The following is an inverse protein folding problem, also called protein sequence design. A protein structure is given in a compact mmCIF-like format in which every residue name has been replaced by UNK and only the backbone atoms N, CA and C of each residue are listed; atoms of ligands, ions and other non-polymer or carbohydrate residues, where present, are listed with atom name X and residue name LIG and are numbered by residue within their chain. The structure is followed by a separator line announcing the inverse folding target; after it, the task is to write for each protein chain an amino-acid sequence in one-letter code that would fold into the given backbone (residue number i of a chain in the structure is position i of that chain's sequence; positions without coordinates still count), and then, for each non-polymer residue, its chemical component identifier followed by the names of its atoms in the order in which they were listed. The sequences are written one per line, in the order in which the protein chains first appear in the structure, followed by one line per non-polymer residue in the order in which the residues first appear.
data_IF_162414137634
#
_entry.id   IF_162414137634
#
_cell.length_a   1.000
_cell.length_b   1.000
_cell.length_c   1.000
_cell.angle_alpha   90.00
_cell.angle_beta   90.00
_cell.angle_gamma   90.00
#
_symmetry.space_group_name_H-M   'P 1'
#
loop_
_entity.id
_entity.type
_entity.pdbx_description
1 polymer ?
#
# COMPACT_ATOMS: atom_id res chain seq x y z
N UNK A 1 -13.06 3.90 8.55
CA UNK A 1 -11.66 4.73 7.88
C UNK A 1 -10.83 3.47 7.57
N UNK A 2 -9.83 3.85 6.52
CA UNK A 2 -9.25 2.77 6.09
C UNK A 2 -7.56 3.79 5.75
N UNK A 3 -6.93 2.71 6.44
CA UNK A 3 -4.65 3.26 6.28
C UNK A 3 -3.63 2.48 5.56
N UNK A 4 -3.22 2.82 5.04
CA UNK A 4 -2.14 1.73 4.15
C UNK A 4 -1.15 2.61 3.40
N UNK A 5 -0.11 1.91 2.34
CA UNK A 5 0.38 2.61 1.68
C UNK A 5 1.42 1.53 1.50
N UNK A 6 2.84 2.16 0.53
CA UNK A 6 3.78 1.61 0.61
C UNK A 6 4.91 1.90 1.34
N UNK A 7 5.37 0.91 2.19
CA UNK A 7 6.56 1.03 3.28
C UNK A 7 7.48 0.46 2.88
N UNK A 8 8.33 0.34 2.41
CA UNK A 8 9.80 -0.54 1.48
C UNK A 8 10.69 0.38 1.25
N UNK A 9 12.07 -0.11 2.24
CA UNK A 9 13.41 0.34 1.76
C UNK A 9 13.85 0.14 0.65
N UNK A 10 13.72 1.14 -0.17
CA UNK A 10 14.13 1.13 -2.02
C UNK A 10 15.58 1.51 -1.91
N UNK A 11 15.99 2.32 -1.07
CA UNK A 11 17.32 3.08 -0.86
C UNK A 11 18.14 2.89 -1.80
N UNK A 12 18.61 1.20 -1.52
CA UNK A 12 19.35 0.51 -3.02
C UNK A 12 18.81 0.34 -4.19
N UNK A 13 17.77 -0.03 -4.57
CA UNK A 13 17.32 -0.17 -5.88
C UNK A 13 17.28 1.33 -6.13
N UNK A 14 16.72 2.71 -5.62
CA UNK A 14 16.85 3.51 -6.00
C UNK A 14 18.83 4.06 -6.62
N UNK A 15 19.15 4.05 -5.61
CA UNK A 15 20.60 4.70 -5.56
C UNK A 15 21.35 3.68 -6.94
N UNK A 16 21.21 2.56 -7.29
CA UNK A 16 21.86 1.33 -8.04
C UNK A 16 20.52 1.40 -9.54
N UNK A 17 19.74 2.92 -9.82
CA UNK A 17 18.77 2.77 -10.87
C UNK A 17 19.39 3.13 -12.32
N UNK A 18 20.80 3.69 -11.93
CA UNK A 18 21.20 3.80 -13.83
C UNK A 18 21.30 2.44 -14.06
N UNK A 19 22.45 1.62 -13.16
CA UNK A 19 22.83 -0.11 -13.49
C UNK A 19 21.97 -0.90 -13.82
N UNK A 20 20.46 -0.64 -13.05
CA UNK A 20 19.52 -1.41 -12.84
C UNK A 20 18.60 -0.98 -13.80
N UNK A 21 18.83 0.13 -14.71
CA UNK A 21 17.99 0.49 -15.61
C UNK A 21 16.45 1.32 -15.31
N UNK A 22 16.33 1.57 -13.68
CA UNK A 22 15.09 1.72 -12.94
C UNK A 22 14.37 2.85 -13.66
N UNK A 23 13.55 2.99 -13.26
CA UNK A 23 12.91 4.41 -13.69
C UNK A 23 12.74 5.20 -12.17
N UNK A 24 12.64 4.32 -11.25
CA UNK A 24 12.34 5.14 -10.06
C UNK A 24 13.55 6.56 -9.73
N UNK A 25 14.93 6.13 -9.82
CA UNK A 25 15.69 6.98 -9.79
C UNK A 25 15.26 8.06 -10.88
N UNK A 26 14.75 8.49 -11.81
CA UNK A 26 14.43 9.64 -11.90
C UNK A 26 13.07 10.25 -11.64
N UNK A 27 12.36 9.57 -11.11
CA UNK A 27 10.90 9.56 -10.91
C UNK A 27 11.46 10.69 -9.48
N UNK A 28 11.96 10.15 -8.78
CA UNK A 28 12.86 10.51 -7.35
C UNK A 28 13.58 11.57 -7.44
N UNK A 29 14.03 12.06 -8.62
CA UNK A 29 15.00 13.27 -9.18
C UNK A 29 13.59 14.41 -9.17
N UNK A 30 13.03 14.08 -10.01
CA UNK A 30 11.82 15.31 -11.07
C UNK A 30 10.60 15.50 -9.87
N UNK A 31 10.09 14.30 -8.99
CA UNK A 31 8.92 13.93 -8.89
C UNK A 31 8.83 14.43 -7.40
N UNK A 32 7.57 14.47 -6.47
CA UNK A 32 7.23 14.85 -5.26
C UNK A 32 6.05 14.22 -5.01
N UNK A 33 5.80 12.77 -4.40
CA UNK A 33 4.11 12.32 -4.73
C UNK A 33 4.04 11.26 -3.86
N UNK A 34 2.81 10.77 -3.92
CA UNK A 34 2.79 9.59 -3.79
C UNK A 34 2.54 8.19 -5.03
N UNK A 35 3.68 7.69 -5.06
CA UNK A 35 4.45 6.67 -6.30
C UNK A 35 3.78 5.71 -5.89
N UNK A 36 3.49 5.24 -5.01
CA UNK A 36 2.64 4.05 -5.25
C UNK A 36 1.15 3.38 -4.86
N UNK A 37 0.39 4.34 -4.93
CA UNK A 37 -1.18 4.07 -4.65
C UNK A 37 -1.55 3.00 -4.55
N UNK A 38 -1.44 2.29 -5.33
CA UNK A 38 -2.58 1.41 -6.00
C UNK A 38 -2.00 -0.41 -4.96
N UNK A 39 -0.65 0.19 -4.17
CA UNK A 39 -0.62 -1.36 -3.63
C UNK A 39 -1.62 -1.37 -2.29
N UNK A 40 -2.63 -0.60 -1.69
CA UNK A 40 -3.47 -0.10 -0.56
C UNK A 40 -4.18 0.31 -0.78
N UNK A 41 -4.49 1.55 -1.76
CA UNK A 41 -5.45 1.47 -2.40
C UNK A 41 -6.63 0.49 -3.36
N UNK A 42 -6.09 -0.18 -3.89
CA UNK A 42 -6.79 -1.42 -4.53
C UNK A 42 -7.26 -2.15 -3.56
N UNK A 43 -7.05 -2.85 -2.29
CA UNK A 43 -8.27 -3.47 -1.49
C UNK A 43 -8.74 -2.49 -0.66
N UNK A 44 -8.25 -1.51 -0.48
CA UNK A 44 -9.34 -0.08 0.33
C UNK A 44 -10.39 0.51 -0.58
N UNK A 45 -10.31 0.44 -1.95
CA UNK A 45 -11.01 0.71 -2.76
C UNK A 45 -12.40 -0.40 -2.70
N UNK A 46 -12.41 -1.55 -3.22
CA UNK A 46 -13.05 -2.82 -2.84
C UNK A 46 -13.59 -2.33 -1.73
N UNK A 47 -12.64 -2.78 -0.48
CA UNK A 47 -13.73 -2.56 0.58
C UNK A 47 -14.76 -1.82 0.84
N UNK A 48 -14.43 -0.38 -0.25
CA UNK A 48 -15.17 1.25 0.49
C UNK A 48 -15.93 1.15 -0.64
N UNK A 49 -16.35 0.52 -1.41
CA UNK A 49 -17.20 0.04 -3.35
C UNK A 49 -16.69 1.52 -3.93
N UNK A 50 -15.37 1.55 -4.10
CA UNK A 50 -15.03 3.12 -4.86
C UNK A 50 -15.41 2.40 -6.45
N UNK A 51 -15.99 3.26 -7.13
CA UNK A 51 -16.71 3.42 -8.68
C UNK A 51 -17.99 2.23 -8.76
N UNK A 52 -17.95 1.71 -7.71
CA UNK A 52 -19.38 1.15 -7.04
C UNK A 52 -20.01 1.56 -5.92
N UNK A 53 -20.81 2.87 -6.01
CA UNK A 53 -21.26 3.38 -4.91
C UNK A 53 -20.67 4.00 -4.27
N UNK A 54 -19.44 4.73 -4.23
CA UNK A 54 -18.56 5.13 -3.50
C UNK A 54 -17.82 6.04 -4.52
N UNK A 55 -17.33 6.95 -4.41
CA UNK A 55 -15.91 7.86 -4.92
C UNK A 55 -15.09 8.64 -4.12
N UNK A 56 -13.93 8.65 -4.36
CA UNK A 56 -12.91 9.46 -3.93
C UNK A 56 -13.07 11.06 -4.55
N UNK A 57 -13.38 11.77 -3.30
CA UNK A 57 -13.85 13.20 -3.55
C UNK A 57 -12.85 13.96 -3.55
N UNK A 58 -11.98 14.04 -2.42
CA UNK A 58 -10.83 15.11 -2.53
C UNK A 58 -9.49 14.48 -1.83
N UNK A 59 -8.68 14.91 -2.34
CA UNK A 59 -6.97 14.75 -1.38
C UNK A 59 -6.43 15.82 -1.02
N UNK A 60 -5.43 15.81 0.25
CA UNK A 60 -4.34 16.61 0.86
C UNK A 60 -3.39 15.94 1.00
N UNK A 61 -2.03 16.23 0.57
CA UNK A 61 -0.88 15.48 0.50
C UNK A 61 0.37 16.52 1.12
N UNK A 62 0.69 15.58 2.01
CA UNK A 62 2.23 16.62 2.79
C UNK A 62 3.31 16.18 2.58
N UNK A 63 4.93 16.04 1.87
CA UNK A 63 5.43 15.60 1.97
C UNK A 63 7.00 16.35 2.80
N UNK A 64 7.66 14.92 3.55
CA UNK A 64 8.57 15.69 4.52
C UNK A 64 9.52 15.73 3.38
N UNK A 65 10.79 16.32 4.18
CA UNK A 65 11.91 16.78 2.98
C UNK A 65 12.57 15.60 2.49
N UNK A 66 13.08 15.26 1.72
CA UNK A 66 14.19 14.44 0.76
C UNK A 66 15.91 14.05 2.10
N UNK A 67 16.34 13.22 2.19
CA UNK A 67 17.06 13.20 3.27
C UNK A 67 17.73 11.73 3.37
N UNK A 68 17.03 10.68 3.64
CA UNK A 68 17.12 9.55 3.78
C UNK A 68 17.95 8.65 2.28
N UNK A 69 17.71 9.21 1.51
CA UNK A 69 18.13 8.51 0.11
C UNK A 69 19.59 9.25 -0.44
N UNK A 70 19.84 10.45 -0.13
CA UNK A 70 20.79 11.16 -0.08
C UNK A 70 21.95 10.89 0.99
N UNK A 71 21.52 10.64 1.91
CA UNK A 71 22.73 10.20 3.06
C UNK A 71 23.02 8.97 2.78
N UNK A 72 22.24 7.95 2.16
CA UNK A 72 22.34 6.07 1.58
C UNK A 72 23.18 6.77 0.23
N UNK A 73 23.08 7.12 -0.58
CA UNK A 73 24.03 7.54 -1.51
C UNK A 73 25.31 8.02 -1.03
N UNK A 74 25.59 9.41 -0.38
CA UNK A 74 26.80 9.49 0.48
C UNK A 74 27.70 8.79 1.04
N UNK A 75 26.53 6.94 1.56
CA UNK A 75 27.68 6.21 2.10
C UNK A 75 28.30 5.04 0.84
N UNK A 76 27.01 4.75 0.07
CA UNK A 76 27.04 3.33 -0.77
C UNK A 76 27.50 3.56 -2.00
N UNK A 77 27.60 5.28 -2.66
CA UNK A 77 27.97 5.50 -3.71
C UNK A 77 28.76 6.78 -3.90
N UNK A 78 29.55 6.81 -2.92
CA UNK A 78 30.72 8.44 -2.66
C UNK A 78 31.44 8.29 -4.14
N UNK A 79 31.84 7.22 -4.97
CA UNK A 79 32.89 7.84 -5.97
C UNK A 79 31.47 7.84 -7.27
N UNK A 80 30.52 7.52 -7.22
CA UNK A 80 29.71 8.98 -8.15
C UNK A 80 29.14 10.47 -7.63
N UNK A 81 30.29 11.10 -8.44
CA UNK A 81 30.41 12.73 -7.71
C UNK A 81 29.04 13.31 -8.49
N UNK A 82 28.46 12.84 -9.39
CA UNK A 82 26.80 13.49 -9.80
C UNK A 82 26.11 13.34 -9.06
N UNK A 83 25.98 11.83 -8.85
CA UNK A 83 24.68 11.03 -8.15
C UNK A 83 24.91 11.67 -6.44
N UNK A 84 26.15 11.96 -5.71
CA UNK A 84 25.67 12.58 -4.30
C UNK A 84 25.85 13.62 -4.43
N UNK A 85 25.85 14.54 -5.47
CA UNK A 85 25.85 16.20 -5.74
C UNK A 85 24.34 16.44 -5.93
N UNK A 86 23.23 15.05 -6.23
CA UNK A 86 21.99 15.56 -7.02
C UNK A 86 21.11 15.65 -5.87
N UNK A 87 20.46 16.64 -6.15
CA UNK A 87 19.01 17.06 -5.56
C UNK A 87 18.05 16.13 -5.62
N UNK A 88 17.28 15.43 -4.33
CA UNK A 88 16.19 14.70 -4.74
C UNK A 88 14.91 15.25 -4.41
N UNK A 89 13.97 15.68 -5.25
CA UNK A 89 12.19 16.44 -4.60
C UNK A 89 11.92 15.33 -4.32
N UNK A 90 11.68 14.44 -4.09
CA UNK A 90 10.41 13.13 -3.74
C UNK A 90 10.90 13.33 -2.15
N UNK A 91 9.65 13.80 -1.46
CA UNK A 91 10.24 13.54 -0.21
C UNK A 91 10.20 11.75 0.99
N UNK A 92 11.01 11.98 1.89
CA UNK A 92 11.10 10.67 2.45
C UNK A 92 9.50 9.94 2.72
N UNK A 93 8.90 10.56 3.50
CA UNK A 93 7.76 10.10 3.67
C UNK A 93 6.53 11.27 2.98
N UNK A 94 5.64 10.44 2.08
CA UNK A 94 4.75 11.37 1.98
C UNK A 94 3.29 10.90 2.93
N UNK A 95 2.58 11.55 3.09
CA UNK A 95 1.04 11.39 3.70
C UNK A 95 -0.05 12.01 2.80
N UNK A 96 -1.09 11.02 2.45
CA UNK A 96 -2.00 11.33 1.98
C UNK A 96 -3.50 10.96 2.26
N UNK A 97 -4.27 12.13 2.62
CA UNK A 97 -5.42 12.05 3.12
C UNK A 97 -6.76 12.19 2.04
N UNK A 98 -7.77 10.90 1.86
CA UNK A 98 -8.46 11.18 0.63
C UNK A 98 -9.65 11.04 1.57
N UNK A 99 -11.11 11.99 0.87
CA UNK A 99 -12.26 11.85 1.83
C UNK A 99 -13.22 11.65 -0.01
N UNK A 100 -13.62 10.18 0.86
CA UNK A 100 -15.32 9.58 -0.06
C UNK A 100 -16.49 10.37 -0.14
N UNK A 101 -17.20 9.92 -0.72
CA UNK A 101 -18.62 10.34 -1.21
C UNK A 101 -19.46 9.88 0.17
N UNK A 102 -19.27 9.06 0.81
CA UNK A 102 -19.94 8.53 1.89
C UNK A 102 -19.86 8.72 3.10
N UNK A 103 -18.71 9.16 3.12
CA UNK A 103 -18.06 9.91 4.08
C UNK A 103 -16.61 9.52 5.01
N UNK A 104 -16.49 8.11 4.46
CA UNK A 104 -15.10 7.63 4.64
C UNK A 104 -13.46 8.13 4.57
N UNK A 105 -12.93 8.46 5.18
CA UNK A 105 -11.66 8.55 5.16
C UNK A 105 -10.27 7.47 4.62
N UNK A 106 -9.37 8.04 3.87
CA UNK A 106 -8.50 6.59 3.31
C UNK A 106 -7.31 7.90 4.07
N UNK A 107 -6.42 6.89 4.96
CA UNK A 107 -4.51 7.87 4.79
C UNK A 107 -3.81 6.50 3.75
N UNK A 108 -2.87 7.33 3.11
CA UNK A 108 -1.94 6.73 2.44
C UNK A 108 -0.74 6.84 2.71
N UNK A 109 0.56 6.09 3.07
CA UNK A 109 1.82 6.49 3.50
C UNK A 109 2.60 6.49 2.68
N UNK A 110 3.05 6.84 2.13
CA UNK A 110 4.61 6.53 1.26
C UNK A 110 5.82 6.54 2.08
N UNK A 111 6.86 5.65 2.26
CA UNK A 111 7.92 5.40 3.06
C UNK A 111 8.72 4.31 1.99
N UNK A 112 10.04 5.22 1.64
CA UNK A 112 10.60 4.36 0.47
C UNK A 112 12.35 4.80 0.75
N UNK A 113 12.45 6.13 1.31
CA UNK A 113 13.49 5.92 1.30
C UNK A 113 14.62 6.62 2.69
N UNK A 114 13.53 5.90 4.10
CA UNK A 114 14.23 5.63 5.06
C UNK A 114 14.38 4.08 5.40
N UNK A 115 15.63 3.68 6.28
CA UNK A 115 15.66 2.45 6.86
C UNK A 115 14.58 1.73 7.59
N UNK A 116 13.98 1.14 7.03
CA UNK A 116 12.35 0.04 7.60
C UNK A 116 12.22 -1.14 7.13
N UNK A 117 11.60 -1.85 7.73
CA UNK A 117 10.88 -3.54 7.31
C UNK A 117 9.68 -2.87 6.95
N UNK A 118 9.55 -3.68 6.18
CA UNK A 118 8.43 -4.05 4.46
C UNK A 118 7.26 -4.02 5.67
N UNK A 119 6.41 -3.49 5.22
CA UNK A 119 4.91 -3.01 5.78
C UNK A 119 3.98 -2.26 4.89
N UNK A 120 2.30 -2.81 4.52
CA UNK A 120 1.50 -2.07 3.96
C UNK A 120 1.04 -1.18 5.07
N UNK A 121 1.15 -1.64 6.52
CA UNK A 121 0.15 -0.73 7.35
C UNK A 121 -0.89 -0.24 7.16
N UNK A 122 -1.56 -1.75 6.77
CA UNK A 122 -2.75 -2.06 6.23
C UNK A 122 -4.17 -1.92 7.74
N UNK A 123 -4.69 -0.82 7.69
CA UNK A 123 -5.84 -0.35 8.91
C UNK A 123 -7.25 -0.43 8.56
N UNK A 124 -8.22 -1.39 9.08
CA UNK A 124 -9.57 -0.79 8.62
C UNK A 124 -10.56 -0.70 10.17
N UNK A 125 -11.15 0.56 10.32
CA UNK A 125 -11.44 0.72 11.62
C UNK A 125 -12.85 1.01 10.88
N UNK A 126 -14.30 0.20 11.62
CA UNK A 126 -15.29 0.23 11.07
C UNK A 126 -16.19 0.82 12.28
N UNK A 127 -17.65 0.67 12.71
CA UNK A 127 -17.85 0.89 13.58
C UNK A 127 -18.40 0.01 14.63
N UNK A 128 -18.00 -1.47 14.17
CA UNK A 128 -17.91 -2.24 14.95
C UNK A 128 -16.71 -3.44 15.06
N UNK A 129 -16.02 -2.82 14.65
CA UNK A 129 -14.66 -3.33 14.58
C UNK A 129 -13.55 -2.58 14.18
N UNK A 130 -12.60 -3.28 14.10
CA UNK A 130 -10.83 -2.55 13.66
C UNK A 130 -9.97 -4.15 13.14
N UNK A 131 -9.03 -3.98 12.49
CA UNK A 131 -7.93 -4.95 12.02
C UNK A 131 -6.69 -3.83 11.69
N UNK A 132 -5.81 -4.41 12.13
CA UNK A 132 -4.36 -3.73 11.79
C UNK A 132 -3.42 -5.54 11.18
N UNK A 133 -2.63 -4.40 10.59
CA UNK A 133 -2.00 -5.36 9.75
C UNK A 133 -0.71 -5.63 10.78
N UNK A 134 -0.12 -4.62 11.10
CA UNK A 134 1.54 -4.33 11.38
C UNK A 134 1.69 -5.04 12.70
N UNK A 135 0.49 -5.94 13.65
CA UNK A 135 0.44 -6.05 14.85
C UNK A 135 -0.74 -7.65 14.60
N UNK A 136 -1.17 -7.71 13.42
CA UNK A 136 -1.88 -9.04 13.45
C UNK A 136 -3.28 -8.63 14.09
N UNK A 137 -3.91 -7.66 14.39
CA UNK A 137 -4.88 -7.75 15.27
C UNK A 137 -6.24 -7.44 14.59
N UNK A 138 -7.19 -8.36 15.56
CA UNK A 138 -8.81 -7.96 15.14
C UNK A 138 -9.58 -7.56 15.91
N UNK A 139 -10.09 -6.91 16.68
CA UNK A 139 -10.89 -6.19 17.37
C UNK A 139 -12.56 -6.39 17.02
N UNK A 140 -13.11 -7.25 17.84
CA UNK A 140 -14.67 -6.76 17.40
C UNK A 140 -15.73 -6.62 18.46
N UNK A 141 -16.69 -5.41 18.32
CA UNK A 141 -17.24 -4.61 19.32
C UNK A 141 -18.35 -5.80 19.69
N UNK A 142 -18.61 -6.16 20.93
CA UNK A 142 -18.70 -7.23 21.44
C UNK A 142 -18.85 -8.32 21.62
N UNK A 143 -18.11 -8.90 20.86
CA UNK A 143 -17.10 -10.25 21.28
C UNK A 143 -16.36 -10.56 22.79
N UNK A 144 -15.87 -9.49 23.18
CA UNK A 144 -15.40 -9.08 24.30
C UNK A 144 -15.77 -8.32 25.21
N UNK A 145 -15.08 -8.46 26.68
CA UNK A 145 -15.28 -7.69 27.42
C UNK A 145 -15.10 -6.29 26.82
N UNK A 146 -15.92 -4.96 27.60
CA UNK A 146 -15.01 -3.93 27.59
C UNK A 146 -13.99 -3.33 28.60
N UNK A 147 -13.71 -4.04 29.31
CA UNK A 147 -13.09 -4.03 30.29
C UNK A 147 -11.27 -4.43 29.68
N UNK A 148 -11.53 -5.29 28.28
CA UNK A 148 -10.33 -5.79 27.44
C UNK A 148 -9.96 -4.47 26.91
N UNK A 149 -10.18 -3.39 26.32
CA UNK A 149 -9.87 -2.50 25.47
C UNK A 149 -8.65 -1.33 26.09
N UNK A 150 -7.85 -1.43 27.02
CA UNK A 150 -6.65 -1.09 27.37
C UNK A 150 -6.01 -2.10 27.47
N UNK A 151 -6.04 -3.37 27.37
CA UNK A 151 -5.07 -4.38 27.35
C UNK A 151 -4.84 -4.75 26.02
N UNK A 152 -4.37 -3.76 24.64
CA UNK A 152 -4.29 -3.62 23.66
C UNK A 152 -2.89 -5.43 23.04
N UNK A 153 -2.10 -5.58 24.09
CA UNK A 153 -1.28 -6.27 23.85
C UNK A 153 -1.67 -8.13 23.54
N UNK A 154 -2.86 -8.36 24.48
CA UNK A 154 -3.47 -9.65 24.36
C UNK A 154 -4.31 -9.52 22.82
N UNK A 155 -4.58 -8.56 22.20
CA UNK A 155 -4.98 -9.01 20.53
C UNK A 155 -3.80 -8.99 19.88
N UNK A 156 -2.69 -8.71 19.88
CA UNK A 156 -1.62 -8.91 19.30
C UNK A 156 -1.41 -10.30 18.39
N UNK A 157 -1.61 -10.84 17.52
CA UNK A 157 -1.59 -11.89 16.60
C UNK A 157 -2.78 -12.66 16.55
N UNK A 158 -3.88 -11.81 17.67
CA UNK A 158 -5.01 -13.09 17.14
C UNK A 158 -5.86 -13.05 15.56
N UNK A 159 -5.41 -13.20 14.83
CA UNK A 159 -5.64 -13.06 13.30
C UNK A 159 -6.15 -14.37 13.43
N UNK A 160 -5.03 -15.25 13.80
CA UNK A 160 -5.39 -16.92 13.13
C UNK A 160 -6.41 -17.14 14.02
N UNK A 161 -7.40 -16.80 15.08
CA UNK A 161 -8.54 -16.90 15.59
C UNK A 161 -9.91 -16.85 14.99
N UNK A 162 -9.45 -15.81 14.06
CA UNK A 162 -10.77 -15.53 12.91
C UNK A 162 -10.51 -16.27 11.43
N UNK A 163 -9.12 -16.86 10.92
CA UNK A 163 -8.95 -17.42 9.42
C UNK A 163 -10.10 -18.34 9.18
N UNK A 164 -9.91 -19.21 9.93
CA UNK A 164 -11.28 -20.51 9.38
C UNK A 164 -12.27 -20.01 9.03
N UNK A 165 -12.79 -18.97 9.77
CA UNK A 165 -13.98 -18.33 9.58
C UNK A 165 -14.43 -16.94 8.44
N UNK A 166 -12.86 -16.41 7.93
CA UNK A 166 -12.82 -15.14 7.61
C UNK A 166 -12.37 -15.17 6.02
N UNK A 167 -11.26 -16.05 6.18
CA UNK A 167 -10.10 -16.25 4.84
C UNK A 167 -10.79 -16.31 3.67
N UNK A 168 -10.29 -15.79 2.78
CA UNK A 168 -10.68 -15.40 1.48
C UNK A 168 -11.30 -17.04 0.70
N UNK A 169 -12.58 -17.39 -0.02
CA UNK A 169 -12.22 -18.75 -0.95
C UNK A 169 -11.13 -19.19 -1.53
N UNK A 170 -10.88 -18.01 -2.05
CA UNK A 170 -9.24 -17.97 -3.28
C UNK A 170 -8.24 -18.20 -2.35
N UNK A 171 -7.57 -17.57 -0.91
CA UNK A 171 -6.68 -17.86 -0.78
C UNK A 171 -7.01 -19.91 0.14
N UNK A 172 -7.96 -19.43 0.67
CA UNK A 172 -7.98 -21.00 1.07
C UNK A 172 -7.63 -22.22 0.26
N UNK A 173 -8.44 -21.88 -1.13
CA UNK A 173 -8.26 -23.25 -1.95
C UNK A 173 -6.50 -23.32 -2.83
N UNK A 174 -5.65 -21.78 -2.47
CA UNK A 174 -4.80 -21.55 -3.03
C UNK A 174 -3.99 -22.11 -2.17
N UNK A 175 -4.09 -22.13 -0.92
CA UNK A 175 -3.05 -22.67 0.24
C UNK A 175 -3.08 -24.20 0.15
N UNK A 176 -4.31 -24.64 0.12
CA UNK A 176 -4.38 -26.32 -0.18
C UNK A 176 -4.15 -26.51 -1.21
N UNK A 177 -3.96 -26.41 -2.67
CA UNK A 177 -3.36 -26.79 -3.61
C UNK A 177 -2.07 -26.90 -3.59
N UNK A 178 -0.96 -26.02 -2.39
CA UNK A 178 0.28 -26.15 -2.36
C UNK A 178 1.24 -25.42 -3.72
N UNK A 179 0.22 -24.34 -4.17
CA UNK A 179 0.89 -23.50 -5.47
C UNK A 179 2.06 -22.29 -4.61
N UNK A 180 3.13 -22.73 -4.61
CA UNK A 180 4.49 -21.53 -4.33
C UNK A 180 5.20 -20.92 -4.84
N UNK A 181 4.94 -20.26 -6.00
CA UNK A 181 6.09 -18.93 -6.92
C UNK A 181 5.54 -17.85 -7.20
N UNK A 182 6.22 -16.83 -7.07
CA UNK A 182 6.00 -15.15 -7.24
C UNK A 182 5.09 -14.81 -6.63
N UNK A 183 5.88 -13.94 -5.45
CA UNK A 183 5.31 -12.95 -4.38
C UNK A 183 4.38 -13.82 -3.82
N UNK A 184 5.25 -15.17 -3.20
CA UNK A 184 4.10 -15.98 -2.10
C UNK A 184 2.53 -15.98 -2.74
N UNK A 185 2.22 -16.31 -4.51
CA UNK A 185 1.68 -17.04 -4.60
C UNK A 185 0.81 -15.89 -5.47
N UNK A 186 0.85 -14.69 -5.25
CA UNK A 186 -0.50 -13.46 -5.94
C UNK A 186 -0.29 -13.71 -7.61
N UNK A 187 1.04 -13.51 -8.10
CA UNK A 187 1.35 -13.65 -9.62
C UNK A 187 0.64 -15.13 -10.16
N UNK A 188 0.47 -16.04 -9.35
CA UNK A 188 -0.13 -17.18 -10.22
C UNK A 188 -1.53 -16.51 -10.04
N UNK A 189 -2.15 -16.28 -9.22
CA UNK A 189 -3.57 -16.08 -8.71
C UNK A 189 -4.38 -14.88 -9.67
N UNK A 190 -3.28 -13.66 -9.38
CA UNK A 190 -3.66 -12.84 -10.59
C UNK A 190 -3.75 -13.04 -12.27
N UNK A 191 -2.74 -14.01 -12.68
CA UNK A 191 -2.71 -14.46 -13.77
C UNK A 191 -3.76 -15.66 -13.98
N UNK A 192 -4.61 -15.94 -13.09
CA UNK A 192 -5.18 -16.96 -13.51
C UNK A 192 -6.55 -16.80 -13.54
N UNK A 193 -6.83 -15.52 -12.58
CA UNK A 193 -8.51 -14.67 -12.60
C UNK A 193 -7.87 -13.82 -14.17
N UNK A 194 -7.27 -13.57 -14.31
CA UNK A 194 -6.82 -12.94 -15.90
C UNK A 194 -7.50 -13.66 -17.43
N UNK A 195 -6.82 -15.00 -17.24
CA UNK A 195 -7.03 -16.36 -18.10
C UNK A 195 -8.25 -16.72 -18.01
N UNK A 196 -8.60 -16.33 -17.21
CA UNK A 196 -10.14 -17.33 -16.90
C UNK A 196 -11.40 -16.08 -17.30
N UNK A 197 -10.80 -14.43 -17.27
CA UNK A 197 -12.14 -13.72 -17.62
C UNK A 197 -11.57 -13.70 -19.18
N UNK A 198 -10.89 -13.86 -19.47
CA UNK A 198 -10.11 -13.87 -21.29
C UNK A 198 -11.34 -15.38 -21.82
N UNK A 199 -11.04 -16.48 -21.04
CA UNK A 199 -11.80 -17.39 -21.59
C UNK A 199 -13.01 -17.64 -21.91
N UNK A 200 -13.68 -17.31 -20.38
CA UNK A 200 -15.26 -16.86 -20.21
C UNK A 200 -16.30 -15.60 -20.92
N UNK A 201 -15.10 -14.69 -21.37
CA UNK A 201 -15.34 -13.11 -21.46
C UNK A 201 -16.32 -12.89 -20.83
N UNK A 202 -15.65 -12.95 -19.67
CA UNK A 202 -16.20 -12.32 -17.76
C UNK A 202 -15.84 -10.79 -17.95
N UNK A 203 -16.30 -10.21 -17.26
CA UNK A 203 -15.45 -8.52 -16.79
C UNK A 203 -14.45 -9.21 -15.53
N UNK A 204 -13.56 -8.00 -15.69
CA UNK A 204 -12.49 -8.41 -14.93
C UNK A 204 -12.72 -7.46 -13.64
N UNK A 205 -11.87 -8.57 -12.60
CA UNK A 205 -12.31 -7.46 -11.11
C UNK A 205 -11.67 -6.52 -11.16
N UNK A 206 -10.06 -6.52 -11.46
CA UNK A 206 -10.02 -5.16 -11.60
C UNK A 206 -9.81 -4.70 -12.57
N UNK A 207 -11.52 -3.12 -13.51
CA UNK A 207 -11.28 -2.56 -14.38
C UNK A 207 -10.35 -1.48 -14.91
N UNK A 208 -10.59 -0.89 -15.72
CA UNK A 208 -9.81 0.02 -16.15
C UNK A 208 -10.08 1.77 -15.57
N UNK A 209 -11.38 1.72 -14.91
CA UNK A 209 -11.64 2.90 -13.76
C UNK A 209 -11.13 2.87 -12.93
N UNK A 210 -11.13 1.82 -12.47
CA UNK A 210 -10.35 0.99 -10.93
C UNK A 210 -8.81 1.42 -10.82
N UNK A 211 -8.02 1.18 -12.24
CA UNK A 211 -6.79 1.58 -12.30
C UNK A 211 -6.38 3.01 -12.84
N UNK A 212 -7.85 3.35 -13.47
CA UNK A 212 -7.16 5.05 -13.57
C UNK A 212 -7.77 6.16 -12.12
N UNK A 213 -8.53 5.48 -11.64
CA UNK A 213 -8.80 5.85 -10.44
C UNK A 213 -8.03 6.27 -9.27
N UNK A 214 -7.30 4.34 -9.38
CA UNK A 214 -6.22 4.64 -8.31
C UNK A 214 -4.83 5.28 -8.55
N UNK A 215 -4.80 5.44 -9.92
CA UNK A 215 -3.33 6.05 -10.59
C UNK A 215 -3.66 7.43 -10.72
N UNK A 216 -4.83 7.91 -10.35
CA UNK A 216 -4.95 9.24 -10.33
C UNK A 216 -4.07 10.04 -8.89
N UNK A 217 -4.03 9.50 -8.34
CA UNK A 217 -3.78 9.87 -6.61
C UNK A 217 -2.31 10.12 -7.07
N UNK A 218 -1.98 9.77 -7.58
CA UNK A 218 -0.32 10.33 -8.11
C UNK A 218 -0.27 11.61 -8.32
N UNK A 219 -0.85 11.57 -9.22
CA UNK A 219 -0.94 13.02 -10.17
C UNK A 219 -1.50 14.79 -9.25
N UNK A 220 -2.49 14.12 -8.67
CA UNK A 220 -3.24 14.90 -7.76
C UNK A 220 -2.45 15.19 -6.36
N UNK A 221 -2.05 13.91 -5.81
CA UNK A 221 -0.93 14.35 -4.33
C UNK A 221 0.03 14.73 -5.04
N UNK A 222 1.11 15.10 -5.98
CA UNK A 222 2.05 15.99 -6.81
C UNK A 222 1.57 17.31 -6.71
N UNK A 223 0.42 17.73 -7.41
CA UNK A 223 -0.18 19.06 -7.01
C UNK A 223 -0.76 19.33 -5.80
N UNK A 224 -0.78 18.73 -4.48
CA UNK A 224 -1.21 18.97 -3.60
C UNK A 224 -0.17 19.67 -2.59
N UNK A 225 1.00 19.25 -3.15
CA UNK A 225 2.36 19.00 -2.21
C UNK A 225 2.79 20.36 -2.81
#
# INVERSE_FOLDING_TARGET
HCEGGYRHDLREEVAFGKENRHYRLSNYIHRNTENYPTHELGPIAKILHINRGNRLLSLTSVSSKAAGLKEYIKEKKADDEVLSNTTFNQGDIVNTIIKCSNGETILLTLDTTLPRYYSRGFTVQGTKGMYTEDNRSIFLDGEKSAEDHFEWKKHWGNVEEYRDKYEHPVWKKYLDAGVKKGHDGMDFLVFSDFIKCVQENSEAVIDVYDMATWMSISVLAEESI
#
